data_IF_420791348569
#
_entry.id   IF_420791348569
#
_cell.length_a   1.000
_cell.length_b   1.000
_cell.length_c   1.000
_cell.angle_alpha   90.00
_cell.angle_beta   90.00
_cell.angle_gamma   90.00
#
_symmetry.space_group_name_H-M   'P 1'
#
loop_
_entity.id
_entity.type
_entity.pdbx_description
1 polymer ?
#
# COMPACT_ATOMS: atom_id res chain seq x y z
N UNK A 1 6.69 27.32 6.35
CA UNK A 1 6.77 27.14 5.04
C UNK A 1 8.02 25.92 4.50
N UNK A 2 7.78 24.65 4.30
CA UNK A 2 8.16 23.94 3.94
C UNK A 2 9.15 24.18 2.17
N UNK A 3 10.80 24.32 2.56
CA UNK A 3 11.48 25.11 1.47
C UNK A 3 11.07 23.66 0.26
N UNK A 4 11.35 24.28 -0.80
CA UNK A 4 11.21 23.40 -2.16
C UNK A 4 12.24 22.56 -2.15
N UNK A 5 13.18 22.65 -1.40
CA UNK A 5 14.30 21.10 -1.09
C UNK A 5 13.42 19.93 -0.76
N UNK A 6 12.65 20.27 -0.43
CA UNK A 6 12.07 19.18 0.84
C UNK A 6 10.99 18.70 0.11
N UNK A 7 10.24 19.13 -1.57
CA UNK A 7 9.38 18.40 -1.83
C UNK A 7 9.29 17.33 -2.53
N UNK A 8 8.81 15.70 -2.03
CA UNK A 8 8.69 14.69 -2.43
C UNK A 8 8.30 14.38 -3.52
N UNK A 9 6.59 15.53 -4.00
CA UNK A 9 5.89 15.08 -5.31
C UNK A 9 5.80 16.59 -5.36
N UNK A 10 5.72 17.00 -6.50
CA UNK A 10 4.92 17.69 -7.52
C UNK A 10 3.86 17.44 -8.03
N UNK A 11 2.49 18.01 -7.83
CA UNK A 11 1.02 17.24 -8.69
C UNK A 11 1.01 18.44 -9.62
N UNK A 12 0.99 18.30 -10.90
CA UNK A 12 0.31 18.95 -11.62
C UNK A 12 -1.28 19.11 -12.44
N UNK A 13 -2.14 19.80 -12.10
CA UNK A 13 -3.88 19.98 -12.07
C UNK A 13 -3.80 20.75 -14.07
N UNK A 14 -4.64 20.54 -14.62
CA UNK A 14 -5.38 20.98 -15.60
C UNK A 14 -6.46 22.29 -15.40
N UNK A 15 -7.02 23.28 -15.98
CA UNK A 15 -8.03 24.29 -15.52
C UNK A 15 -9.26 23.70 -14.88
N UNK A 16 -9.23 22.71 -15.00
CA UNK A 16 -10.73 21.75 -14.78
C UNK A 16 -10.47 20.83 -13.28
N UNK A 17 -9.15 21.14 -12.88
CA UNK A 17 -8.85 20.19 -11.66
C UNK A 17 -8.34 18.75 -11.27
N UNK A 18 -8.21 18.57 -12.94
CA UNK A 18 -8.12 17.28 -12.92
C UNK A 18 -6.54 16.91 -12.21
N UNK A 19 -6.20 16.10 -12.00
CA UNK A 19 -4.12 15.67 -11.90
C UNK A 19 -3.77 15.56 -13.33
N UNK A 20 -3.13 16.04 -13.94
CA UNK A 20 -2.26 15.67 -15.08
C UNK A 20 -1.32 15.10 -15.37
N UNK A 21 -0.33 15.34 -14.35
CA UNK A 21 0.97 15.07 -14.31
C UNK A 21 1.14 14.53 -12.63
N UNK A 22 2.39 14.33 -11.97
CA UNK A 22 3.12 14.08 -10.90
C UNK A 22 4.60 13.93 -11.39
N UNK A 23 5.39 14.40 -10.41
CA UNK A 23 6.76 14.29 -10.74
C UNK A 23 7.22 14.03 -9.19
N UNK A 24 7.61 12.65 -8.37
CA UNK A 24 7.96 12.59 -7.79
C UNK A 24 9.61 13.02 -7.46
N UNK A 25 9.97 12.99 -6.52
CA UNK A 25 11.57 13.06 -6.33
C UNK A 25 12.32 12.34 -5.34
N UNK A 26 13.10 12.12 -5.39
CA UNK A 26 14.14 11.38 -4.61
C UNK A 26 14.02 12.19 -3.52
N UNK A 27 14.63 11.01 -1.71
CA UNK A 27 15.11 12.02 -0.87
C UNK A 27 15.82 13.08 -1.12
N UNK A 28 16.26 14.10 -0.27
CA UNK A 28 17.03 15.12 -0.05
C UNK A 28 18.47 14.94 -0.37
N UNK A 29 19.92 15.29 -0.29
CA UNK A 29 20.96 14.49 -0.33
C UNK A 29 21.51 13.39 0.79
N UNK A 30 21.45 12.20 0.04
CA UNK A 30 21.89 11.28 1.32
C UNK A 30 23.60 11.33 0.90
N UNK A 31 23.95 11.15 2.40
CA UNK A 31 25.54 11.56 2.89
C UNK A 31 25.84 10.49 2.38
N UNK A 32 25.60 9.30 1.81
CA UNK A 32 26.13 7.75 2.12
C UNK A 32 25.94 7.55 0.54
N UNK A 33 25.26 7.79 -0.12
CA UNK A 33 25.37 7.41 -1.82
C UNK A 33 25.84 8.96 -2.28
N UNK A 34 26.26 9.92 -1.50
CA UNK A 34 26.32 11.21 -2.51
C UNK A 34 25.36 11.55 -3.45
N UNK A 35 24.55 11.01 -3.45
CA UNK A 35 23.39 10.99 -4.53
C UNK A 35 22.74 12.56 -4.23
N UNK A 36 22.54 13.56 -5.13
CA UNK A 36 21.78 14.63 -5.13
C UNK A 36 20.24 13.90 -5.58
N UNK A 37 19.33 15.10 -4.66
CA UNK A 37 18.11 15.01 -4.97
C UNK A 37 17.69 15.11 -6.80
N UNK A 38 16.74 14.32 -7.19
CA UNK A 38 16.31 13.76 -8.13
C UNK A 38 15.26 13.28 -8.68
N UNK A 39 14.79 13.54 -10.12
CA UNK A 39 13.11 12.64 -10.18
C UNK A 39 13.38 11.18 -10.32
N UNK A 40 12.78 10.58 -9.11
CA UNK A 40 12.58 9.29 -9.49
C UNK A 40 11.67 8.78 -10.16
N UNK A 41 10.36 9.40 -10.43
CA UNK A 41 9.01 8.89 -11.51
C UNK A 41 8.36 10.13 -11.49
N UNK A 42 7.53 9.93 -13.06
CA UNK A 42 6.90 10.86 -13.47
C UNK A 42 5.80 9.99 -13.93
N UNK A 43 4.60 10.69 -13.26
CA UNK A 43 3.38 9.75 -13.58
C UNK A 43 2.47 11.18 -14.83
N UNK A 44 1.57 10.35 -15.70
CA UNK A 44 0.99 11.24 -16.62
C UNK A 44 -0.77 10.25 -16.53
N UNK A 45 -1.68 11.15 -16.53
CA UNK A 45 -2.68 10.86 -15.80
C UNK A 45 -4.05 11.17 -17.31
N UNK A 46 -5.20 10.04 -17.57
CA UNK A 46 -5.38 10.31 -18.53
C UNK A 46 -6.85 10.05 -18.21
N UNK A 47 -8.05 10.54 -18.52
CA UNK A 47 -9.51 10.44 -18.16
C UNK A 47 -10.22 9.95 -19.30
N UNK A 48 -11.40 9.00 -18.98
CA UNK A 48 -12.34 9.19 -20.05
C UNK A 48 -13.38 10.74 -20.34
N UNK A 49 -14.36 10.49 -21.13
CA UNK A 49 -15.37 11.17 -21.21
C UNK A 49 -16.03 11.87 -20.21
N UNK A 50 -16.17 11.09 -19.17
CA UNK A 50 -16.95 10.64 -18.20
C UNK A 50 -16.00 11.49 -17.03
N UNK A 51 -15.14 11.92 -16.87
CA UNK A 51 -13.92 12.02 -16.47
C UNK A 51 -13.77 11.05 -15.27
N UNK A 52 -13.55 10.31 -15.45
CA UNK A 52 -13.13 9.34 -14.24
C UNK A 52 -11.97 8.77 -15.26
N UNK A 53 -10.92 8.90 -14.16
CA UNK A 53 -9.22 8.39 -14.20
C UNK A 53 -9.01 6.86 -14.39
N UNK A 54 -9.03 6.83 -16.15
CA UNK A 54 -8.68 5.60 -16.94
C UNK A 54 -7.53 4.48 -16.71
N UNK A 55 -6.34 5.51 -17.22
CA UNK A 55 -4.74 5.50 -16.70
C UNK A 55 -4.19 6.16 -15.80
N UNK A 56 -2.88 5.20 -15.61
CA UNK A 56 -1.93 6.27 -15.17
C UNK A 56 -0.36 5.90 -15.77
N UNK A 57 0.43 6.25 -16.78
CA UNK A 57 1.79 6.01 -17.00
C UNK A 57 2.96 6.21 -16.69
N UNK A 58 3.72 5.85 -16.47
CA UNK A 58 5.29 6.30 -15.89
C UNK A 58 5.88 6.59 -17.58
N UNK A 59 6.46 8.00 -17.52
CA UNK A 59 7.16 8.78 -18.47
C UNK A 59 7.80 8.19 -19.36
N UNK A 60 8.56 6.99 -19.10
CA UNK A 60 9.28 5.84 -19.66
C UNK A 60 8.16 4.72 -20.13
N UNK A 61 7.12 5.32 -20.18
CA UNK A 61 5.98 3.94 -20.31
C UNK A 61 6.21 2.45 -19.53
N UNK A 62 7.14 2.58 -18.66
CA UNK A 62 7.66 1.23 -18.06
C UNK A 62 6.51 0.37 -16.89
N UNK A 63 6.27 1.22 -16.27
CA UNK A 63 4.80 0.94 -15.40
C UNK A 63 3.71 1.70 -15.94
N UNK A 64 2.24 1.35 -15.38
CA UNK A 64 1.02 1.68 -16.54
C UNK A 64 0.14 0.79 -14.84
N UNK A 65 -0.67 1.70 -15.10
CA UNK A 65 -2.05 1.51 -13.97
C UNK A 65 -3.41 1.89 -15.07
N UNK A 66 -4.52 1.04 -15.02
CA UNK A 66 -5.06 1.17 -15.69
C UNK A 66 -6.80 0.59 -14.54
N UNK A 67 -7.61 1.65 -15.49
CA UNK A 67 -8.78 1.53 -14.22
C UNK A 67 -10.18 0.89 -15.11
N UNK A 68 -10.98 0.25 -14.67
CA UNK A 68 -12.24 -0.26 -15.50
C UNK A 68 -13.75 0.19 -14.40
N UNK A 69 -14.47 0.78 -14.95
CA UNK A 69 -16.02 0.86 -14.35
C UNK A 69 -16.63 0.43 -15.06
N UNK A 70 -17.49 -0.03 -13.98
CA UNK A 70 -18.85 -0.84 -14.29
C UNK A 70 -19.83 0.11 -14.96
N UNK A 71 -20.73 -0.20 -15.18
CA UNK A 71 -22.12 0.46 -15.80
C UNK A 71 -22.77 1.38 -14.73
N UNK A 72 -22.65 1.31 -13.58
CA UNK A 72 -23.38 2.39 -12.51
C UNK A 72 -21.70 3.46 -12.07
N UNK A 73 -21.39 3.25 -12.99
CA UNK A 73 -19.69 4.17 -12.20
C UNK A 73 -18.98 4.17 -11.86
N UNK A 74 -18.87 2.95 -10.60
CA UNK A 74 -18.30 2.50 -9.97
C UNK A 74 -17.53 1.77 -10.62
N UNK A 75 -15.79 2.31 -10.07
CA UNK A 75 -14.94 1.42 -10.20
C UNK A 75 -14.51 -0.07 -9.68
N UNK A 76 -14.69 -1.00 -10.85
CA UNK A 76 -14.78 -2.64 -11.20
C UNK A 76 -13.54 -3.59 -11.00
N UNK A 77 -12.07 -2.63 -11.36
CA UNK A 77 -10.83 -3.38 -11.37
C UNK A 77 -10.41 -2.74 -11.81
N UNK A 78 -9.07 -2.90 -11.45
CA UNK A 78 -7.76 -2.12 -12.24
C UNK A 78 -6.45 -2.98 -12.20
N UNK A 79 -5.36 -2.62 -12.59
CA UNK A 79 -4.56 -3.47 -13.69
C UNK A 79 -3.07 -2.59 -13.45
N UNK A 80 -2.73 -2.62 -12.27
CA UNK A 80 -1.34 -2.09 -12.45
C UNK A 80 -0.26 -2.71 -12.92
N UNK A 81 1.04 -2.59 -13.48
CA UNK A 81 2.12 -3.05 -14.12
C UNK A 81 3.33 -2.66 -13.51
N UNK A 82 4.55 -3.15 -12.76
CA UNK A 82 5.09 -2.55 -12.30
C UNK A 82 6.38 -3.43 -12.55
N UNK A 83 7.46 -3.46 -13.47
CA UNK A 83 8.22 -4.14 -14.29
C UNK A 83 7.68 -5.24 -14.85
N UNK A 84 8.25 -6.34 -14.12
CA UNK A 84 7.37 -7.58 -14.78
C UNK A 84 6.37 -8.27 -13.50
N UNK A 85 6.26 -7.42 -13.05
CA UNK A 85 4.85 -7.71 -12.21
C UNK A 85 3.65 -7.03 -12.42
N UNK A 86 2.40 -7.72 -12.32
CA UNK A 86 1.35 -7.73 -12.57
C UNK A 86 -0.13 -7.87 -11.09
N UNK A 87 -0.30 -7.00 -10.45
CA UNK A 87 -0.92 -6.70 -9.97
C UNK A 87 -2.24 -6.63 -10.50
N UNK A 88 -3.54 -6.94 -10.06
CA UNK A 88 -5.21 -7.20 -10.51
C UNK A 88 -5.74 -6.56 -9.45
N UNK A 89 -6.67 -5.82 -9.19
CA UNK A 89 -7.55 -5.57 -8.11
C UNK A 89 -8.78 -5.16 -9.00
N UNK A 90 -9.87 -6.21 -8.39
CA UNK A 90 -11.03 -6.06 -7.98
C UNK A 90 -11.48 -5.35 -6.65
N UNK A 91 -12.99 -4.86 -7.49
CA UNK A 91 -13.88 -3.67 -6.41
C UNK A 91 -14.84 -4.26 -6.04
N UNK A 92 -15.65 -4.18 -5.09
CA UNK A 92 -16.95 -4.48 -4.72
C UNK A 92 -17.54 -3.74 -3.90
N UNK A 93 -18.96 -3.02 -3.99
CA UNK A 93 -19.33 -1.52 -3.77
C UNK A 93 -20.43 -2.14 -2.32
N UNK A 94 -20.94 -3.29 -2.26
CA UNK A 94 -22.04 -3.24 -1.34
C UNK A 94 -21.95 -4.98 -0.23
N UNK A 95 -21.56 -4.80 0.39
CA UNK A 95 -20.26 -4.03 0.94
C UNK A 95 -19.02 -3.88 0.48
N UNK A 96 -18.46 -2.42 0.52
CA UNK A 96 -16.70 -2.48 -0.08
C UNK A 96 -15.63 -3.64 0.42
N UNK A 97 -15.07 -4.05 -0.93
CA UNK A 97 -14.07 -5.02 -0.65
C UNK A 97 -13.72 -5.06 -1.65
N UNK A 98 -11.55 -5.66 -1.81
CA UNK A 98 -11.22 -5.51 -3.06
C UNK A 98 -10.50 -6.55 -2.60
N UNK A 99 -9.87 -7.37 -3.87
CA UNK A 99 -9.30 -8.36 -3.94
C UNK A 99 -8.27 -7.60 -4.75
N UNK A 100 -6.71 -8.16 -4.12
CA UNK A 100 -5.68 -7.65 -5.48
C UNK A 100 -4.98 -9.07 -5.56
N UNK A 101 -4.43 -9.31 -6.78
CA UNK A 101 -3.70 -10.38 -7.09
C UNK A 101 -2.25 -9.89 -7.70
N UNK A 102 -1.19 -10.43 -7.31
CA UNK A 102 0.22 -10.10 -7.90
C UNK A 102 0.26 -11.13 -8.71
N UNK A 103 1.17 -10.92 -9.76
CA UNK A 103 1.66 -12.02 -10.80
C UNK A 103 3.09 -11.76 -10.94
N UNK A 104 4.00 -12.52 -11.36
CA UNK A 104 5.14 -12.50 -12.37
C UNK A 104 5.08 -14.11 -13.14
N UNK A 105 4.50 -13.60 -14.30
CA UNK A 105 4.89 -14.19 -15.77
C UNK A 105 3.08 -15.60 -15.93
N UNK A 106 3.58 -16.24 -14.90
CA UNK A 106 2.20 -17.45 -14.30
C UNK A 106 2.06 -17.78 -12.71
N UNK A 107 3.23 -17.17 -11.94
CA UNK A 107 3.40 -17.29 -10.77
C UNK A 107 2.45 -16.45 -9.92
N UNK A 108 1.47 -16.75 -9.24
CA UNK A 108 0.68 -15.94 -8.01
C UNK A 108 1.62 -15.36 -7.07
N UNK A 109 1.96 -14.11 -6.53
CA UNK A 109 3.11 -14.30 -5.68
C UNK A 109 2.27 -13.58 -4.44
N UNK A 110 1.00 -13.04 -4.66
CA UNK A 110 -0.12 -13.07 -3.80
C UNK A 110 -1.48 -12.27 -4.22
N UNK A 111 -2.22 -12.91 -2.88
CA UNK A 111 -3.62 -12.29 -2.73
C UNK A 111 -3.81 -11.92 -2.12
N UNK A 112 -4.74 -10.47 -1.71
CA UNK A 112 -4.67 -10.03 -0.75
C UNK A 112 -6.09 -9.19 -0.63
N UNK A 113 -7.09 -9.19 0.06
CA UNK A 113 -8.45 -9.01 0.31
C UNK A 113 -8.62 -7.82 1.31
N UNK A 114 -9.07 -7.05 1.29
CA UNK A 114 -10.10 -5.96 1.88
C UNK A 114 -11.14 -5.96 2.27
N UNK A 115 -12.06 -5.69 3.23
CA UNK A 115 -13.48 -5.87 3.47
C UNK A 115 -13.79 -4.86 4.40
N UNK A 116 -15.10 -4.44 4.00
CA UNK A 116 -15.41 -2.90 5.23
C UNK A 116 -16.72 -2.91 5.09
N UNK A 117 -17.10 -4.07 6.68
CA UNK A 117 -18.54 -3.78 7.02
C UNK A 117 -19.06 -1.96 7.94
N UNK A 118 -20.52 -2.22 7.69
CA UNK A 118 -21.29 -0.67 7.84
C UNK A 118 -20.67 0.30 9.26
N UNK A 119 -20.87 -0.95 9.99
CA UNK A 119 -20.68 -0.56 11.57
C UNK A 119 -18.94 -1.34 12.21
N UNK A 120 -17.88 -1.36 11.08
CA UNK A 120 -16.91 -2.76 11.61
C UNK A 120 -15.45 -2.28 10.58
N UNK A 121 -14.34 -2.14 10.76
CA UNK A 121 -13.36 -2.08 10.09
C UNK A 121 -12.35 -3.39 9.87
N UNK A 122 -13.23 -4.22 9.16
CA UNK A 122 -12.56 -5.86 8.81
C UNK A 122 -11.71 -5.57 7.65
N UNK A 123 -10.14 -5.00 8.23
CA UNK A 123 -8.95 -5.03 7.37
C UNK A 123 -8.76 -6.74 7.24
N UNK A 124 -9.11 -7.72 6.77
CA UNK A 124 -8.88 -9.29 7.25
C UNK A 124 -8.16 -9.13 5.66
N UNK A 125 -6.83 -9.16 5.70
CA UNK A 125 -5.42 -9.39 5.03
C UNK A 125 -5.07 -11.00 4.74
N UNK A 126 -5.97 -11.79 4.11
CA UNK A 126 -5.81 -12.93 4.32
C UNK A 126 -4.74 -13.14 2.58
N UNK A 127 -3.80 -13.85 2.68
CA UNK A 127 -3.60 -14.07 1.52
C UNK A 127 -2.62 -15.24 1.34
N UNK A 128 -1.91 -15.74 0.61
CA UNK A 128 -0.80 -16.19 0.27
C UNK A 128 0.29 -16.25 -1.15
N UNK A 129 1.56 -15.62 0.42
CA UNK A 129 2.84 -15.08 -0.71
C UNK A 129 3.42 -16.52 -0.66
N UNK A 130 4.01 -16.87 -2.21
CA UNK A 130 4.63 -17.28 -2.06
C UNK A 130 6.69 -16.66 -2.00
N UNK A 131 6.98 -16.80 -0.76
CA UNK A 131 8.36 -16.11 -0.97
C UNK A 131 9.07 -17.16 -1.05
N UNK A 132 10.35 -16.75 -1.37
CA UNK A 132 12.02 -17.19 -2.54
C UNK A 132 12.41 -17.90 -0.71
N UNK A 133 12.48 -19.17 -0.04
CA UNK A 133 13.16 -19.89 0.67
C UNK A 133 14.43 -19.09 1.25
N UNK A 134 14.77 -18.48 1.96
CA UNK A 134 16.33 -17.73 2.40
C UNK A 134 16.83 -18.84 2.72
N UNK A 135 18.06 -19.53 1.94
CA UNK A 135 18.63 -20.48 2.02
C UNK A 135 20.21 -19.89 2.46
N UNK A 136 21.16 -20.41 2.96
CA UNK A 136 22.44 -20.17 3.86
C UNK A 136 23.41 -21.31 3.09
N UNK A 137 24.04 -20.78 2.26
CA UNK A 137 25.55 -20.93 1.70
C UNK A 137 26.27 -20.94 2.75
N UNK A 138 27.03 -22.15 3.51
CA UNK A 138 28.39 -21.79 4.00
C UNK A 138 29.85 -22.14 2.92
N UNK A 139 30.45 -22.19 2.38
CA UNK A 139 31.61 -22.50 1.91
C UNK A 139 32.87 -21.66 2.80
N UNK A 140 34.12 -22.58 2.64
CA UNK A 140 35.59 -22.32 3.54
C UNK A 140 36.07 -22.08 2.35
N UNK A 141 36.68 -20.81 1.91
CA UNK A 141 37.85 -20.36 1.30
C UNK A 141 38.78 -19.84 2.07
N UNK A 142 39.99 -20.73 1.98
CA UNK A 142 41.13 -20.36 2.61
C UNK A 142 40.82 -21.06 4.35
N UNK A 143 40.19 -21.90 4.50
CA UNK A 143 40.26 -22.00 5.97
C UNK A 143 39.52 -21.03 6.71
N UNK A 144 38.72 -20.03 5.99
CA UNK A 144 37.61 -18.92 6.96
C UNK A 144 36.45 -19.54 6.21
N UNK A 145 35.29 -19.98 7.10
CA UNK A 145 34.32 -19.94 6.68
C UNK A 145 33.37 -18.63 6.22
N UNK A 146 32.36 -18.85 5.05
CA UNK A 146 31.97 -17.15 4.79
C UNK A 146 30.51 -17.87 4.05
N UNK A 147 29.94 -17.40 4.65
CA UNK A 147 28.40 -17.61 4.89
C UNK A 147 27.47 -16.56 3.95
N UNK A 148 27.20 -17.08 2.50
CA UNK A 148 26.39 -16.47 1.95
C UNK A 148 24.89 -16.90 2.03
N UNK A 149 24.06 -15.89 2.01
CA UNK A 149 22.45 -15.98 1.99
C UNK A 149 21.97 -15.72 0.92
N UNK A 150 21.46 -16.68 0.16
CA UNK A 150 20.36 -16.10 -1.09
C UNK A 150 18.96 -17.13 -1.06
N UNK A 151 18.26 -16.18 -2.03
CA UNK A 151 16.63 -16.27 -1.75
C UNK A 151 16.94 -17.17 -2.86
N UNK A 152 16.13 -18.27 -2.73
CA UNK A 152 15.23 -19.66 -3.69
C UNK A 152 14.39 -19.35 -4.24
N UNK A 153 14.09 -19.00 -5.52
CA UNK A 153 12.83 -18.77 -6.19
C UNK A 153 11.78 -20.19 -6.42
N UNK A 154 12.88 -21.14 -6.75
CA UNK A 154 12.00 -22.56 -6.78
C UNK A 154 11.51 -23.23 -5.44
N UNK A 155 12.21 -22.76 -4.60
CA UNK A 155 11.70 -23.63 -3.27
C UNK A 155 10.50 -22.11 -2.62
N UNK A 156 9.16 -22.03 -2.57
CA UNK A 156 8.47 -21.13 -2.21
C UNK A 156 7.32 -21.46 -0.79
N UNK A 157 7.57 -20.87 0.52
CA UNK A 157 7.00 -21.28 1.20
C UNK A 157 5.48 -20.14 1.41
N UNK A 158 4.05 -21.19 1.69
CA UNK A 158 3.29 -20.34 1.74
C UNK A 158 2.65 -19.97 3.11
N UNK A 159 2.66 -18.68 3.19
CA UNK A 159 2.11 -17.87 4.32
C UNK A 159 0.58 -17.37 4.05
N UNK A 160 0.48 -17.06 5.52
CA UNK A 160 -1.04 -16.60 5.86
C UNK A 160 -1.04 -15.44 6.67
N UNK A 161 -1.02 -14.52 6.27
CA UNK A 161 -1.36 -13.11 6.97
C UNK A 161 -3.24 -13.09 7.60
N UNK A 162 -3.27 -12.31 8.59
CA UNK A 162 -4.46 -12.06 8.88
C UNK A 162 -4.73 -10.59 9.54
N UNK A 163 -5.25 -9.51 9.68
CA UNK A 163 -5.42 -8.24 10.30
C UNK A 163 -6.89 -7.89 10.67
N UNK A 164 -7.21 -7.61 11.47
CA UNK A 164 -8.62 -7.27 12.09
C UNK A 164 -8.31 -5.81 13.16
N UNK A 165 -9.20 -5.31 12.59
CA UNK A 165 -9.22 -4.49 13.76
C UNK A 165 -10.88 -3.88 14.15
N UNK A 166 -11.42 -3.88 15.13
CA UNK A 166 -11.99 -3.83 16.26
C UNK A 166 -12.31 -2.11 16.46
N UNK A 167 -13.37 -1.48 15.82
CA UNK A 167 -13.57 0.08 16.25
C UNK A 167 -14.88 -0.18 17.17
N UNK A 168 -14.62 0.87 18.48
CA UNK A 168 -15.91 1.14 18.88
C UNK A 168 -15.85 2.65 18.86
N UNK A 169 -17.38 3.00 19.30
CA UNK A 169 -17.80 4.09 19.26
C UNK A 169 -18.36 4.73 20.70
N UNK A 170 -18.01 5.94 20.75
CA UNK A 170 -19.50 6.23 21.64
C UNK A 170 -20.92 6.94 21.34
N UNK A 171 -21.44 7.08 22.24
CA UNK A 171 -22.96 7.24 21.69
C UNK A 171 -23.31 8.53 21.11
N UNK A 172 -22.27 9.38 20.59
CA UNK A 172 -22.17 10.14 20.11
C UNK A 172 -21.78 10.03 18.20
N UNK A 173 -21.05 8.21 18.27
CA UNK A 173 -20.86 7.89 16.76
C UNK A 173 -19.40 8.86 16.78
N UNK A 174 -18.71 8.99 17.82
CA UNK A 174 -17.21 9.43 17.47
C UNK A 174 -16.40 8.08 18.08
N UNK A 175 -14.97 8.28 17.28
CA UNK A 175 -14.34 6.54 16.92
C UNK A 175 -13.21 6.62 18.29
N UNK A 176 -13.75 5.77 19.64
CA UNK A 176 -13.19 5.80 20.96
C UNK A 176 -11.46 5.04 21.29
N UNK A 177 -12.00 3.33 20.49
CA UNK A 177 -11.17 2.62 20.20
C UNK A 177 -10.78 1.55 19.49
N UNK A 178 -9.49 1.45 18.97
CA UNK A 178 -9.63 0.46 17.81
C UNK A 178 -8.68 -0.88 18.63
N UNK A 179 -9.12 -2.10 18.37
CA UNK A 179 -8.28 -3.24 18.62
C UNK A 179 -8.20 -3.77 17.53
N UNK A 180 -6.69 -3.84 17.38
CA UNK A 180 -5.69 -4.42 16.25
C UNK A 180 -5.42 -6.03 16.81
N UNK A 181 -5.40 -7.18 15.76
CA UNK A 181 -5.14 -8.10 16.25
C UNK A 181 -4.61 -8.16 14.85
N UNK A 182 -3.62 -8.68 14.91
CA UNK A 182 -2.75 -9.25 13.51
C UNK A 182 -2.08 -10.60 13.73
N UNK A 183 -2.02 -11.36 12.75
CA UNK A 183 -0.96 -12.68 12.30
C UNK A 183 -0.42 -12.26 11.04
N UNK A 184 0.95 -12.59 11.62
CA UNK A 184 2.03 -12.38 10.53
C UNK A 184 2.69 -13.71 9.98
N UNK A 185 2.74 -14.09 9.06
CA UNK A 185 4.14 -15.11 9.17
C UNK A 185 3.32 -16.42 9.85
N UNK A 186 1.79 -16.72 9.10
CA UNK A 186 1.65 -17.94 9.93
C UNK A 186 0.77 -18.05 11.73
N UNK A 187 1.94 -17.47 11.94
CA UNK A 187 1.93 -17.69 13.71
C UNK A 187 2.40 -16.11 14.57
N UNK A 188 3.17 -15.36 13.99
CA UNK A 188 3.25 -14.20 15.03
C UNK A 188 2.41 -13.50 14.71
N UNK A 189 1.48 -13.40 16.36
CA UNK A 189 0.37 -12.78 16.59
C UNK A 189 0.62 -11.62 17.40
N UNK A 190 0.54 -10.05 17.02
CA UNK A 190 0.32 -8.96 17.62
C UNK A 190 -0.91 -8.31 17.80
N UNK A 191 -1.15 -8.06 19.05
CA UNK A 191 -2.21 -7.54 19.82
C UNK A 191 -1.77 -5.82 20.27
N UNK A 192 -3.06 -4.74 19.89
CA UNK A 192 -2.78 -3.77 19.93
C UNK A 192 -3.96 -2.66 20.04
N UNK A 193 -3.83 -1.96 21.00
CA UNK A 193 -4.86 -0.85 20.78
C UNK A 193 -4.49 0.44 20.81
N UNK A 194 -5.59 1.08 20.20
CA UNK A 194 -5.51 2.56 19.91
C UNK A 194 -6.52 3.41 20.81
N UNK A 195 -6.21 4.30 21.36
CA UNK A 195 -6.91 5.33 22.16
C UNK A 195 -7.43 6.24 21.66
N UNK A 196 -8.64 6.87 21.30
CA UNK A 196 -8.95 8.13 20.79
C UNK A 196 -9.26 9.37 21.85
N UNK A 197 -9.01 10.45 21.84
CA UNK A 197 -8.84 11.35 22.72
C UNK A 197 -9.40 12.72 21.52
N UNK A 198 -10.77 13.02 22.23
CA UNK A 198 -11.31 14.42 21.05
C UNK A 198 -11.13 16.13 22.18
N UNK A 199 -10.98 16.68 21.29
CA UNK A 199 -11.48 18.01 21.92
C UNK A 199 -12.96 18.41 22.24
N UNK A 200 -13.49 19.40 22.66
CA UNK A 200 -15.11 19.36 23.06
C UNK A 200 -16.10 19.86 21.60
N UNK A 201 -14.76 20.30 20.67
CA UNK A 201 -15.55 20.80 19.47
C UNK A 201 -15.51 19.91 18.47
N UNK A 202 -15.04 18.82 19.03
CA UNK A 202 -15.22 17.29 18.30
C UNK A 202 -13.96 16.69 16.87
N UNK A 203 -13.09 18.09 17.24
CA UNK A 203 -11.47 17.33 16.38
C UNK A 203 -10.77 16.62 17.24
N UNK A 204 -10.05 15.44 16.92
CA UNK A 204 -9.16 14.77 17.17
C UNK A 204 -7.97 15.60 18.02
N UNK A 205 -7.89 15.24 19.15
CA UNK A 205 -6.89 15.64 20.23
C UNK A 205 -5.54 14.85 20.24
N UNK A 206 -6.07 13.60 20.31
CA UNK A 206 -4.84 12.15 20.44
C UNK A 206 -4.88 11.26 20.21
N UNK A 207 -4.03 10.31 19.58
CA UNK A 207 -4.52 8.99 19.39
C UNK A 207 -3.19 8.50 20.41
N UNK A 208 -3.38 7.16 21.17
CA UNK A 208 -2.66 6.46 22.13
C UNK A 208 -2.77 5.41 21.39
N UNK A 209 -0.77 4.81 21.65
CA UNK A 209 -1.05 3.16 21.23
C UNK A 209 0.47 3.01 19.91
N UNK A 210 0.15 2.00 19.69
CA UNK A 210 1.47 2.10 18.10
C UNK A 210 1.07 2.73 16.93
N UNK A 211 0.61 3.96 16.88
CA UNK A 211 0.21 4.60 15.79
C UNK A 211 0.76 4.77 14.52
N UNK A 212 2.15 4.42 14.68
CA UNK A 212 3.05 4.54 13.50
C UNK A 212 3.01 3.54 12.31
N UNK A 213 2.19 2.60 12.73
CA UNK A 213 1.73 1.04 12.03
C UNK A 213 0.97 1.40 11.43
N UNK A 214 -0.28 1.68 11.87
CA UNK A 214 -1.50 1.83 11.77
C UNK A 214 -2.21 2.88 10.86
N UNK A 215 -1.33 4.17 11.20
CA UNK A 215 -1.75 5.25 10.36
C UNK A 215 -1.31 5.96 9.78
N UNK A 216 -1.37 5.61 8.33
CA UNK A 216 -1.02 6.78 7.41
C UNK A 216 -1.95 7.69 7.01
N UNK A 217 -1.69 9.15 7.28
CA UNK A 217 -1.90 10.13 6.92
C UNK A 217 -2.32 10.32 5.42
N UNK A 218 -3.03 10.17 4.87
CA UNK A 218 -3.91 10.21 3.61
C UNK A 218 -4.64 11.56 3.79
N UNK A 219 -4.52 12.69 3.03
CA UNK A 219 -5.42 13.84 3.02
C UNK A 219 -6.03 13.68 1.58
N UNK A 220 -7.61 13.85 2.24
CA UNK A 220 -8.68 13.80 0.79
C UNK A 220 -9.33 15.41 1.20
N UNK A 221 -9.43 15.65 0.12
CA UNK A 221 -9.80 17.17 -0.46
C UNK A 221 -11.20 16.69 -1.08
#
# INVERSE_FOLDING_TARGET
MNSPKDLSEIIEFDQTGKRIRSTKYSASYNRKTRKRKGIEKVNLFEYNNKNQLVRIIDSVGKDTTTFKYGKNGKLKSSIEKVGNFVYETKYYHKPFSSTTTSKNDSVIFYQKTTEYDKDFYVNRFYGFELEPKLKKITDTINGIPNTLAYKDYNDLEKFKDDETITNHFDEKGQLIKSEIHSIIMNDRVNEWELNYKYYENGLLKSIRGYVPRYFKYEFWK
#
